data_IF_693753205802
#
_entry.id   IF_693753205802
#
_cell.length_a   1.000
_cell.length_b   1.000
_cell.length_c   1.000
_cell.angle_alpha   90.00
_cell.angle_beta   90.00
_cell.angle_gamma   90.00
#
_symmetry.space_group_name_H-M   'P 1'
#
loop_
_entity.id
_entity.type
_entity.pdbx_description
1 polymer ?
#
# COMPACT_ATOMS: atom_id res chain seq x y z
N UNK A 1 4.76 -12.99 15.28
CA UNK A 1 4.85 -12.18 14.70
C UNK A 1 3.03 -11.92 14.58
N UNK A 2 2.15 -11.35 15.29
CA UNK A 2 0.64 -10.80 15.19
C UNK A 2 0.42 -10.82 13.49
N UNK A 3 -1.16 -11.42 13.13
CA UNK A 3 -1.56 -10.94 12.04
C UNK A 3 -1.86 -9.80 12.27
N UNK A 4 -1.96 -8.55 12.25
CA UNK A 4 -1.88 -7.25 12.59
C UNK A 4 -0.86 -6.84 12.69
N UNK A 5 0.71 -7.05 12.85
CA UNK A 5 1.86 -6.30 12.54
C UNK A 5 1.89 -6.86 11.20
N UNK A 6 1.70 -8.08 10.38
CA UNK A 6 2.20 -8.08 8.98
C UNK A 6 0.94 -6.89 8.05
N UNK A 7 -0.12 -6.76 8.78
CA UNK A 7 -0.75 -6.05 8.10
C UNK A 7 -0.64 -5.04 8.00
N UNK A 8 -0.32 -4.34 9.05
CA UNK A 8 0.97 -2.62 9.39
C UNK A 8 1.94 -2.49 8.46
N UNK A 9 2.85 -3.52 8.27
CA UNK A 9 3.93 -4.00 7.74
C UNK A 9 3.72 -3.78 6.32
N UNK A 10 2.84 -4.82 5.57
CA UNK A 10 2.04 -4.56 4.68
C UNK A 10 1.18 -3.23 4.01
N UNK A 11 1.07 -2.24 5.21
CA UNK A 11 -0.04 -1.13 4.60
C UNK A 11 0.83 -0.03 4.24
N UNK A 12 2.33 0.08 5.09
CA UNK A 12 3.51 0.90 5.32
C UNK A 12 3.94 0.67 3.55
N UNK A 13 4.69 -0.54 3.25
CA UNK A 13 4.85 -0.93 2.42
C UNK A 13 4.40 -0.47 1.24
N UNK A 14 2.56 -0.90 0.95
CA UNK A 14 2.12 0.17 -0.13
C UNK A 14 1.66 1.47 -0.56
N UNK A 15 1.60 2.00 1.01
CA UNK A 15 1.97 3.45 0.94
C UNK A 15 3.26 4.04 0.58
N UNK A 16 4.03 3.18 0.76
CA UNK A 16 5.80 4.07 0.41
C UNK A 16 6.08 3.67 -1.53
N UNK A 17 5.43 2.64 -1.66
CA UNK A 17 5.03 2.40 -3.49
C UNK A 17 4.32 3.36 -3.87
N UNK A 18 2.90 3.96 -3.38
CA UNK A 18 2.11 4.88 -3.82
C UNK A 18 2.70 6.38 -3.81
N UNK A 19 3.70 6.84 -2.42
CA UNK A 19 4.66 7.68 -2.43
C UNK A 19 5.35 8.01 -3.62
N UNK A 20 6.32 6.40 -3.89
CA UNK A 20 7.70 6.77 -4.89
C UNK A 20 7.11 7.27 -6.21
N UNK A 21 5.50 6.90 -6.28
CA UNK A 21 4.95 6.95 -7.76
C UNK A 21 4.21 8.55 -7.49
N UNK A 22 3.83 8.71 -6.80
CA UNK A 22 3.02 9.83 -7.08
C UNK A 22 3.65 11.31 -6.16
N UNK A 23 4.48 11.30 -5.37
CA UNK A 23 5.29 12.12 -4.30
C UNK A 23 4.07 12.29 -3.33
N UNK A 24 4.92 13.26 -3.43
CA UNK A 24 3.68 14.64 -1.87
C UNK A 24 4.15 15.48 -1.78
N UNK A 25 3.20 16.47 -2.12
CA UNK A 25 3.38 18.53 -1.50
C UNK A 25 4.70 18.66 -2.63
N UNK A 26 4.54 18.24 -3.78
CA UNK A 26 6.31 18.67 -4.63
C UNK A 26 7.06 18.51 -4.02
N UNK A 27 7.22 17.37 -2.90
CA UNK A 27 8.43 16.81 -3.01
C UNK A 27 8.23 15.42 -2.74
N UNK A 28 9.66 14.52 -3.34
CA UNK A 28 9.61 13.44 -3.35
C UNK A 28 8.42 12.55 -4.48
N UNK A 29 9.25 11.25 -4.63
CA UNK A 29 8.84 10.63 -5.84
C UNK A 29 9.97 10.19 -6.76
N UNK A 30 9.85 8.88 -7.60
CA UNK A 30 10.93 8.26 -8.40
C UNK A 30 10.37 8.80 -9.58
N UNK A 31 9.34 9.47 -9.23
CA UNK A 31 8.88 9.99 -11.06
C UNK A 31 8.35 9.02 -12.25
N UNK A 32 7.91 7.53 -11.28
CA UNK A 32 7.24 6.73 -11.89
C UNK A 32 8.35 5.87 -12.82
N UNK A 33 9.48 5.42 -11.75
CA UNK A 33 10.37 4.31 -11.84
C UNK A 33 10.03 3.11 -11.64
N UNK A 34 8.52 3.14 -10.94
CA UNK A 34 8.11 2.05 -10.36
C UNK A 34 7.11 1.32 -11.93
N UNK A 35 7.20 -0.40 -11.80
CA UNK A 35 6.49 -0.75 -13.32
C UNK A 35 4.81 -0.69 -12.57
N UNK A 36 3.94 -1.15 -13.24
CA UNK A 36 2.25 -1.29 -13.27
C UNK A 36 2.39 -2.21 -12.64
N UNK A 37 3.28 -3.47 -12.40
CA UNK A 37 2.98 -4.56 -11.75
C UNK A 37 3.05 -4.33 -10.39
N UNK A 38 4.05 -3.40 -9.92
CA UNK A 38 4.47 -2.88 -8.86
C UNK A 38 3.50 -2.19 -7.85
N UNK A 39 2.45 -1.00 -8.88
CA UNK A 39 1.68 -0.46 -8.09
C UNK A 39 0.28 -1.05 -8.30
N UNK A 40 -0.28 -2.25 -9.41
CA UNK A 40 -0.84 -3.19 -8.86
C UNK A 40 -0.27 -3.97 -7.44
N UNK A 41 0.43 -4.23 -7.39
CA UNK A 41 0.86 -4.98 -5.80
C UNK A 41 0.33 -4.04 -4.94
N UNK A 42 0.49 -2.94 -4.89
CA UNK A 42 0.21 -2.15 -3.98
C UNK A 42 -1.41 -2.10 -3.54
N UNK A 43 -1.71 -1.91 -4.92
CA UNK A 43 -3.31 -1.81 -4.24
C UNK A 43 -4.13 -3.19 -3.98
N UNK A 44 -3.49 -3.74 -4.73
CA UNK A 44 -4.08 -5.24 -4.08
C UNK A 44 -3.66 -5.54 -2.33
N UNK A 45 -3.35 -4.94 -1.84
CA UNK A 45 -2.89 -5.09 -0.30
C UNK A 45 -3.71 -3.99 0.27
N UNK A 46 -4.26 -2.83 -0.40
CA UNK A 46 -5.17 -2.02 0.02
C UNK A 46 -6.57 -2.78 0.19
N UNK A 47 -7.20 -3.35 -0.71
CA UNK A 47 -8.11 -4.26 -1.39
C UNK A 47 -8.40 -5.62 -0.30
N UNK A 48 -6.85 -5.93 0.22
CA UNK A 48 -7.05 -6.95 1.29
C UNK A 48 -7.69 -6.60 2.13
N UNK A 49 -6.72 -6.05 2.74
CA UNK A 49 -6.70 -5.29 3.99
C UNK A 49 -8.53 -4.03 4.42
N UNK A 50 -8.55 -3.45 3.26
CA UNK A 50 -10.07 -3.15 3.11
C UNK A 50 -11.77 -4.00 3.68
N UNK A 51 -10.97 -5.37 3.04
CA UNK A 51 -12.30 -6.34 3.01
C UNK A 51 -12.18 -6.92 4.07
N UNK A 52 -11.14 -6.76 5.34
CA UNK A 52 -10.29 -7.65 6.10
C UNK A 52 -11.33 -6.73 7.10
N UNK A 53 -11.23 -5.60 7.31
CA UNK A 53 -11.89 -4.54 8.38
C UNK A 53 -13.46 -4.40 7.93
N UNK A 54 -13.92 -4.95 6.81
CA UNK A 54 -15.27 -5.10 6.26
C UNK A 54 -16.22 -6.36 7.05
N UNK A 55 -14.96 -7.36 6.66
CA UNK A 55 -15.29 -8.38 7.78
C UNK A 55 -15.30 -9.36 8.78
N UNK A 56 -14.66 -8.06 9.97
CA UNK A 56 -14.56 -7.82 10.85
C UNK A 56 -15.38 -6.91 11.85
N UNK A 57 -16.12 -5.94 10.77
CA UNK A 57 -16.96 -5.31 11.42
C UNK A 57 -18.24 -6.29 11.14
N UNK A 58 -18.30 -7.00 10.71
CA UNK A 58 -20.02 -7.67 11.00
C UNK A 58 -19.83 -8.75 11.81
#
# INVERSE_FOLDING_TARGET
MSRDDLAKAALKLANAVEHDMNGSMGKGGNGGLLSDTTLRAAHEVHAILNREKTEAAR
#
